data_IF_183864725716
#
_entry.id   IF_183864725716
#
_cell.length_a   1.000
_cell.length_b   1.000
_cell.length_c   1.000
_cell.angle_alpha   90.00
_cell.angle_beta   90.00
_cell.angle_gamma   90.00
#
_symmetry.space_group_name_H-M   'P 1'
#
loop_
_entity.id
_entity.type
_entity.pdbx_description
1 polymer ?
#
# COMPACT_ATOMS: atom_id res chain seq x y z
N UNK A 1 -14.58 1.00 27.07
CA UNK A 1 -14.04 0.11 26.42
C UNK A 1 -14.26 1.01 24.89
N UNK A 2 -13.25 1.17 24.16
CA UNK A 2 -12.95 2.00 23.23
C UNK A 2 -14.38 1.27 21.59
N UNK A 3 -14.72 2.10 21.01
CA UNK A 3 -15.65 1.69 19.83
C UNK A 3 -14.24 2.22 19.51
N UNK A 4 -14.26 0.84 18.09
CA UNK A 4 -13.23 1.60 16.48
C UNK A 4 -14.20 1.10 15.34
N UNK A 5 -14.11 1.98 14.54
CA UNK A 5 -14.58 1.75 13.06
C UNK A 5 -14.05 1.50 11.84
N UNK A 6 -13.88 0.11 11.58
CA UNK A 6 -13.38 -0.17 10.39
C UNK A 6 -13.73 -0.05 9.21
N UNK A 7 -12.67 0.47 8.32
CA UNK A 7 -13.54 1.56 7.04
C UNK A 7 -12.48 0.81 6.15
N UNK A 8 -13.62 0.22 5.28
CA UNK A 8 -12.98 -0.81 3.91
C UNK A 8 -13.59 -0.11 2.44
N UNK A 9 -13.35 0.12 1.74
CA UNK A 9 -13.69 0.52 0.35
C UNK A 9 -13.43 -0.62 -0.41
N UNK A 10 -13.98 -1.07 -1.40
CA UNK A 10 -14.18 -2.23 -2.52
C UNK A 10 -14.33 -1.61 -3.36
N UNK A 11 -13.72 -1.87 -4.44
CA UNK A 11 -14.06 -2.04 -6.20
C UNK A 11 -13.60 -3.42 -6.79
N UNK A 12 -14.49 -4.07 -7.53
CA UNK A 12 -14.21 -5.20 -8.19
C UNK A 12 -13.39 -6.51 -7.33
N UNK A 13 -13.78 -6.38 -6.12
CA UNK A 13 -12.72 -7.53 -5.45
C UNK A 13 -14.16 -8.06 -4.17
N UNK A 14 -14.56 -8.62 -4.62
CA UNK A 14 -15.77 -9.74 -3.72
C UNK A 14 -15.04 -10.78 -3.09
N UNK A 15 -14.17 -11.21 -3.74
CA UNK A 15 -13.29 -12.53 -3.21
C UNK A 15 -11.93 -12.59 -1.85
N UNK A 16 -11.49 -10.78 -2.02
CA UNK A 16 -10.27 -10.23 -1.12
C UNK A 16 -11.44 -9.60 0.06
N UNK A 17 -12.69 -9.28 0.25
CA UNK A 17 -13.42 -8.81 0.62
C UNK A 17 -13.85 -9.95 1.38
N UNK A 18 -14.25 -11.11 1.11
CA UNK A 18 -14.52 -12.11 2.47
C UNK A 18 -13.41 -12.96 2.78
N UNK A 19 -12.45 -13.10 2.23
CA UNK A 19 -11.01 -13.11 3.33
C UNK A 19 -11.09 -12.42 4.30
N UNK A 20 -11.19 -11.11 3.97
CA UNK A 20 -11.15 -9.84 5.31
C UNK A 20 -11.99 -9.97 6.71
N UNK A 21 -13.26 -10.40 6.03
CA UNK A 21 -14.59 -10.40 7.00
C UNK A 21 -14.47 -11.06 7.57
N UNK A 22 -13.73 -12.50 7.09
CA UNK A 22 -13.73 -13.81 7.68
C UNK A 22 -12.77 -13.53 8.53
N UNK A 23 -11.69 -12.50 8.23
CA UNK A 23 -10.85 -12.52 9.36
C UNK A 23 -11.16 -11.40 10.82
N UNK A 24 -11.98 -10.73 10.47
CA UNK A 24 -12.77 -10.02 11.23
C UNK A 24 -13.73 -10.44 12.09
N UNK A 25 -14.35 -11.66 12.25
CA UNK A 25 -14.84 -12.75 12.64
C UNK A 25 -14.12 -13.36 13.65
N UNK A 26 -12.92 -13.35 13.27
CA UNK A 26 -12.19 -14.30 14.29
C UNK A 26 -11.30 -13.34 15.70
N UNK A 27 -11.46 -11.75 15.70
CA UNK A 27 -11.15 -10.75 16.22
C UNK A 27 -10.85 -11.09 17.82
N UNK A 28 -10.00 -11.25 18.23
CA UNK A 28 -10.04 -11.14 19.95
C UNK A 28 -11.34 -10.16 20.87
N UNK A 29 -11.11 -8.57 20.66
CA UNK A 29 -10.91 -7.67 20.38
C UNK A 29 -12.53 -7.66 19.91
N UNK A 30 -13.74 -7.16 20.05
CA UNK A 30 -14.79 -7.41 19.82
C UNK A 30 -16.15 -6.24 19.79
N UNK A 31 -15.75 -4.57 20.37
CA UNK A 31 -15.62 -3.57 20.38
C UNK A 31 -15.86 -2.67 18.97
N UNK A 32 -16.45 -3.28 18.08
CA UNK A 32 -15.96 -2.61 16.45
C UNK A 32 -16.82 -2.43 15.64
N UNK A 33 -17.23 -1.97 14.70
CA UNK A 33 -18.24 -1.91 13.71
C UNK A 33 -17.45 -1.88 12.37
N UNK A 34 -18.02 -2.02 11.58
CA UNK A 34 -17.40 -2.23 10.28
C UNK A 34 -17.99 -1.72 8.85
N UNK A 35 -17.34 -0.96 8.31
CA UNK A 35 -18.27 -0.30 7.25
C UNK A 35 -17.36 -0.36 5.81
N UNK A 36 -18.28 -1.22 5.36
CA UNK A 36 -18.00 -1.54 3.70
C UNK A 36 -18.37 -0.48 2.54
N UNK A 37 -17.97 -0.19 1.69
CA UNK A 37 -18.03 1.03 0.72
C UNK A 37 -17.94 0.67 -0.26
N UNK A 38 -18.96 -0.08 -1.48
CA UNK A 38 -18.90 -0.70 -2.61
C UNK A 38 -18.53 0.64 -3.60
N UNK A 39 -17.48 0.66 -4.33
CA UNK A 39 -17.06 2.32 -5.18
C UNK A 39 -17.12 1.98 -6.27
N UNK A 40 -18.57 1.59 -7.05
CA UNK A 40 -19.26 1.64 -8.18
C UNK A 40 -18.85 0.37 -8.95
N UNK A 41 -18.65 -0.62 -8.58
CA UNK A 41 -18.22 -2.08 -9.04
C UNK A 41 -18.97 -2.60 -9.73
N UNK A 42 -18.30 -3.65 -11.06
CA UNK A 42 -19.31 -4.18 -12.14
C UNK A 42 -19.34 -5.47 -11.15
N UNK A 43 -18.41 -6.45 -10.27
CA UNK A 43 -18.31 -7.14 -9.40
C UNK A 43 -18.94 -6.84 -8.00
N UNK A 44 -20.50 -6.61 -7.67
CA UNK A 44 -20.36 -6.52 -6.28
C UNK A 44 -20.29 -7.42 -5.37
N UNK A 45 -19.88 -6.87 -4.35
CA UNK A 45 -19.64 -7.79 -2.84
C UNK A 45 -21.09 -8.09 -1.92
N UNK A 46 -21.87 -7.34 -2.38
CA UNK A 46 -23.31 -7.51 -1.91
C UNK A 46 -24.00 -9.15 -1.21
N UNK A 47 -23.58 -10.38 -1.63
CA UNK A 47 -23.80 -11.60 -1.65
C UNK A 47 -22.85 -11.81 -0.69
N UNK A 48 -21.39 -11.17 -0.77
CA UNK A 48 -20.32 -11.36 0.58
C UNK A 48 -20.73 -10.83 1.86
N UNK A 49 -21.30 -9.61 1.11
CA UNK A 49 -21.43 -8.69 2.84
C UNK A 49 -22.52 -9.74 3.79
N UNK A 50 -23.70 -9.91 2.80
CA UNK A 50 -24.69 -10.51 3.52
C UNK A 50 -24.55 -12.04 3.94
N UNK A 51 -23.55 -12.50 3.94
CA UNK A 51 -22.68 -13.73 4.34
C UNK A 51 -22.21 -13.60 6.38
N UNK A 52 -22.08 -12.47 6.59
CA UNK A 52 -21.74 -11.94 7.46
C UNK A 52 -22.54 -10.89 8.62
N UNK A 53 -23.86 -10.39 7.74
CA UNK A 53 -24.64 -10.20 8.51
C UNK A 53 -25.17 -10.53 9.62
N UNK A 54 -25.28 -10.01 10.71
CA UNK A 54 -25.55 -10.98 12.29
C UNK A 54 -23.90 -11.68 12.79
N UNK A 55 -22.81 -11.85 12.40
CA UNK A 55 -21.91 -12.10 12.94
C UNK A 55 -20.45 -10.74 13.44
N UNK A 56 -20.98 -9.76 12.62
CA UNK A 56 -20.40 -8.26 12.78
C UNK A 56 -21.44 -7.32 12.54
N UNK A 57 -21.14 -6.50 13.19
CA UNK A 57 -21.68 -4.85 13.37
C UNK A 57 -21.75 -4.52 12.30
N UNK A 58 -22.19 -4.74 10.82
CA UNK A 58 -21.80 -4.59 9.07
C UNK A 58 -22.96 -4.13 8.82
N UNK A 59 -22.01 -2.63 8.32
CA UNK A 59 -22.79 -1.79 7.71
C UNK A 59 -22.05 -1.97 6.13
N UNK A 60 -23.05 -1.73 5.08
CA UNK A 60 -22.81 -1.67 3.88
C UNK A 60 -23.37 -0.37 2.60
N UNK A 61 -22.56 0.08 2.29
CA UNK A 61 -23.20 1.45 1.12
C UNK A 61 -22.46 1.02 -0.37
N UNK A 62 -23.52 1.55 -1.10
CA UNK A 62 -22.86 1.57 -2.76
C UNK A 62 -22.58 3.11 -2.94
N UNK A 63 -21.79 3.20 -3.70
CA UNK A 63 -21.54 4.47 -4.49
C UNK A 63 -21.30 4.62 -5.78
N UNK A 64 -21.17 5.31 -6.32
CA UNK A 64 -20.89 5.55 -8.27
C UNK A 64 -19.12 5.60 -7.71
N UNK A 65 -18.51 5.28 -8.73
CA UNK A 65 -17.20 5.26 -8.63
C UNK A 65 -16.24 6.60 -8.73
N UNK A 66 -15.95 6.72 -7.26
CA UNK A 66 -15.09 7.64 -7.29
C UNK A 66 -14.20 8.20 -6.88
N UNK A 67 -13.32 6.84 -6.73
CA UNK A 67 -11.95 6.22 -6.13
C UNK A 67 -11.79 6.05 -4.40
N UNK A 68 -10.66 5.42 -4.16
CA UNK A 68 -10.38 4.84 -2.77
C UNK A 68 -10.89 5.94 -1.93
N UNK A 69 -10.11 6.90 -2.12
CA UNK A 69 -10.23 7.97 -1.19
C UNK A 69 -11.38 8.62 -0.53
N UNK A 70 -12.27 8.34 -1.81
CA UNK A 70 -13.50 9.18 -1.17
C UNK A 70 -14.63 8.37 -1.13
N UNK A 71 -14.28 7.12 -1.37
CA UNK A 71 -15.04 5.49 -0.87
C UNK A 71 -14.88 5.65 0.93
N UNK A 72 -13.63 5.61 1.21
CA UNK A 72 -13.06 6.23 2.77
C UNK A 72 -13.85 7.15 3.20
N UNK A 73 -13.74 8.31 2.66
CA UNK A 73 -14.41 9.31 3.28
C UNK A 73 -15.97 9.26 3.16
N UNK A 74 -17.07 8.74 2.63
CA UNK A 74 -18.14 8.06 2.77
C UNK A 74 -18.31 7.49 3.83
N UNK A 75 -17.28 5.75 4.18
CA UNK A 75 -17.19 5.39 5.11
C UNK A 75 -17.19 6.08 6.30
N UNK A 76 -16.06 7.21 6.61
CA UNK A 76 -15.79 8.20 7.66
C UNK A 76 -16.63 9.01 8.02
N UNK A 77 -17.71 8.96 6.97
CA UNK A 77 -19.05 9.89 7.82
C UNK A 77 -20.26 9.11 8.39
N UNK A 78 -20.09 8.36 8.09
CA UNK A 78 -21.17 6.74 8.58
C UNK A 78 -20.65 6.47 10.07
N UNK A 79 -19.63 6.42 10.16
CA UNK A 79 -18.65 5.89 11.55
C UNK A 79 -18.72 6.59 12.69
N UNK A 80 -19.22 5.57 13.95
CA UNK A 80 -19.35 5.78 15.06
C UNK A 80 -17.91 6.14 16.25
N UNK A 81 -17.05 4.93 16.02
CA UNK A 81 -16.36 4.65 16.86
C UNK A 81 -15.12 5.95 17.36
N UNK A 82 -14.25 6.07 17.91
CA UNK A 82 -13.29 7.32 18.11
C UNK A 82 -12.30 7.21 17.46
N UNK A 83 -11.63 6.18 16.86
CA UNK A 83 -10.86 5.55 15.97
C UNK A 83 -11.20 5.20 14.55
N UNK A 84 -10.78 5.85 13.27
CA UNK A 84 -10.87 5.06 12.13
C UNK A 84 -10.19 4.19 11.95
N UNK A 85 -10.12 2.50 11.56
CA UNK A 85 -9.34 2.12 11.49
C UNK A 85 -9.60 1.64 9.83
N UNK A 86 -8.73 1.91 8.68
CA UNK A 86 -8.95 2.07 7.41
C UNK A 86 -7.83 1.18 6.60
N UNK A 87 -8.74 -0.08 6.29
CA UNK A 87 -8.32 -0.89 5.49
C UNK A 87 -8.55 -1.14 4.16
N UNK A 88 -7.53 -1.41 3.58
CA UNK A 88 -7.77 -2.01 2.09
C UNK A 88 -7.94 -3.43 1.71
N UNK A 89 -9.06 -4.00 0.77
CA UNK A 89 -10.18 -5.05 0.86
C UNK A 89 -8.79 -6.16 0.74
N UNK A 90 -7.85 -5.93 0.16
CA UNK A 90 -6.87 -7.18 0.29
C UNK A 90 -5.66 -7.73 1.26
N UNK A 91 -6.21 -7.30 2.35
CA UNK A 91 -5.74 -7.33 4.05
C UNK A 91 -6.19 -8.99 4.35
N UNK A 92 -5.75 -9.51 4.96
CA UNK A 92 -6.22 -10.80 5.65
C UNK A 92 -5.46 -10.13 7.13
N UNK A 93 -6.01 -9.89 8.72
CA UNK A 93 -6.19 -10.03 9.28
C UNK A 93 -5.64 -11.06 10.37
N UNK A 94 -4.19 -11.41 11.41
CA UNK A 94 -4.42 -11.98 12.84
C UNK A 94 -5.32 -11.86 13.82
N UNK A 95 -5.85 -12.88 14.50
CA UNK A 95 -7.04 -12.42 15.26
C UNK A 95 -6.76 -11.61 16.25
N UNK A 96 -5.56 -11.55 16.59
CA UNK A 96 -5.01 -10.74 17.53
C UNK A 96 -4.82 -8.92 16.83
N UNK A 97 -5.23 -8.78 15.61
CA UNK A 97 -4.63 -7.38 15.63
C UNK A 97 -5.15 -6.03 16.10
N UNK A 98 -6.81 -6.06 15.98
CA UNK A 98 -7.36 -5.63 17.13
C UNK A 98 -6.99 -5.26 18.39
N UNK A 99 -6.83 -6.02 19.65
CA UNK A 99 -6.35 -6.09 20.69
C UNK A 99 -4.93 -5.60 20.66
N UNK A 100 -4.13 -5.69 19.66
CA UNK A 100 -2.85 -5.21 20.15
C UNK A 100 -2.54 -3.69 19.35
N UNK A 101 -3.77 -3.00 18.63
CA UNK A 101 -4.08 -2.05 18.37
C UNK A 101 -4.82 -0.94 19.53
N UNK A 102 -5.44 -1.59 20.62
CA UNK A 102 -6.20 -1.30 21.75
C UNK A 102 -4.84 -1.23 22.60
N UNK A 103 -4.13 -2.20 22.80
CA UNK A 103 -2.98 -2.21 24.03
C UNK A 103 -1.87 -1.12 23.46
N UNK A 104 -1.98 -0.78 22.45
CA UNK A 104 -0.19 -0.08 22.42
C UNK A 104 -1.06 1.49 22.46
N UNK A 105 -2.67 1.67 22.01
CA UNK A 105 -3.14 2.77 22.38
C UNK A 105 -3.47 3.35 23.35
N UNK A 106 -3.51 2.52 24.29
CA UNK A 106 -3.43 2.44 26.32
C UNK A 106 -1.60 2.84 26.70
N UNK A 107 -1.24 2.19 25.87
CA UNK A 107 0.46 2.80 26.52
C UNK A 107 0.98 3.82 25.39
N UNK A 108 0.63 4.13 24.14
CA UNK A 108 1.08 5.19 23.59
C UNK A 108 -0.48 5.87 23.10
N UNK A 109 -0.40 6.43 23.35
CA UNK A 109 -1.84 7.67 22.98
C UNK A 109 -1.57 8.22 21.84
N UNK A 110 -1.99 8.30 20.73
CA UNK A 110 -1.39 9.11 19.72
C UNK A 110 -2.62 9.37 18.65
N UNK A 111 -2.70 10.41 17.69
CA UNK A 111 -3.16 10.83 16.83
C UNK A 111 -3.97 10.06 15.83
N UNK A 112 -2.84 9.37 15.07
CA UNK A 112 -2.47 8.58 13.83
C UNK A 112 -1.29 7.59 13.90
N UNK A 113 -1.33 6.39 13.31
CA UNK A 113 -0.91 5.20 13.35
C UNK A 113 -0.76 4.33 12.43
N UNK A 114 0.00 3.24 12.13
CA UNK A 114 0.19 2.31 11.09
C UNK A 114 0.26 1.20 11.79
N UNK A 115 0.18 -0.01 11.08
CA UNK A 115 0.78 -1.27 11.17
C UNK A 115 1.75 -1.43 10.09
N UNK A 116 2.89 -2.72 10.39
CA UNK A 116 3.17 -3.09 9.01
C UNK A 116 2.84 -4.38 8.30
N UNK A 117 3.12 -4.73 6.82
CA UNK A 117 2.44 -5.03 6.23
C UNK A 117 3.67 -6.44 6.18
N UNK A 118 3.22 -8.09 6.01
CA UNK A 118 3.81 -9.29 5.90
C UNK A 118 3.07 -9.74 4.59
N UNK A 119 4.05 -10.81 4.02
CA UNK A 119 4.23 -11.63 2.87
C UNK A 119 3.28 -12.68 3.31
N UNK A 120 1.80 -13.46 2.89
CA UNK A 120 1.31 -14.62 3.29
C UNK A 120 2.60 -15.63 2.97
N UNK A 121 2.40 -16.66 3.64
CA UNK A 121 3.16 -18.01 2.75
C UNK A 121 2.63 -18.40 2.18
N UNK A 122 1.36 -18.40 1.81
CA UNK A 122 0.89 -19.07 0.57
C UNK A 122 0.53 -17.97 -0.55
N UNK A 123 1.73 -17.13 -0.74
CA UNK A 123 1.68 -16.42 -1.65
C UNK A 123 2.30 -16.76 -3.04
N UNK A 124 2.11 -17.11 -4.35
CA UNK A 124 2.84 -17.63 -5.39
C UNK A 124 4.07 -16.98 -5.62
N UNK A 125 5.05 -17.94 -6.10
CA UNK A 125 6.08 -17.37 -7.06
C UNK A 125 6.23 -16.13 -7.70
N UNK A 126 5.70 -15.53 -8.11
CA UNK A 126 5.10 -14.14 -8.63
C UNK A 126 5.30 -13.09 -7.70
N UNK A 127 4.05 -13.53 -6.65
CA UNK A 127 3.73 -12.64 -5.49
C UNK A 127 4.71 -12.33 -4.52
N UNK A 128 5.72 -13.46 -4.32
CA UNK A 128 7.02 -13.42 -3.77
C UNK A 128 8.17 -12.76 -4.23
N UNK A 129 7.64 -13.12 -6.15
CA UNK A 129 8.87 -12.15 -6.43
C UNK A 129 8.48 -10.35 -6.31
N UNK A 130 6.91 -10.13 -6.47
CA UNK A 130 6.43 -8.66 -6.58
C UNK A 130 7.19 -8.37 -4.89
N UNK A 131 6.81 -8.84 -4.08
CA UNK A 131 7.23 -8.71 -2.48
C UNK A 131 8.95 -8.57 -2.57
N UNK A 132 9.35 -9.33 -3.43
CA UNK A 132 11.01 -8.83 -2.97
C UNK A 132 11.11 -7.53 -3.65
N UNK A 133 10.71 -7.48 -4.83
CA UNK A 133 10.82 -6.12 -5.79
C UNK A 133 10.45 -5.07 -4.90
N UNK A 134 10.04 -4.93 -4.31
CA UNK A 134 9.25 -3.84 -3.53
C UNK A 134 10.08 -3.68 -1.98
N UNK A 135 10.64 -4.47 -1.52
CA UNK A 135 11.19 -4.75 -0.39
C UNK A 135 12.67 -4.97 -0.26
N UNK A 136 13.12 -5.20 -1.52
CA UNK A 136 14.59 -5.20 -2.13
C UNK A 136 15.36 -3.62 -1.60
N UNK A 137 16.34 -3.62 -0.53
CA UNK A 137 17.19 -2.54 -1.10
C UNK A 137 18.11 -1.87 -2.38
N UNK A 138 18.40 -2.96 -2.94
CA UNK A 138 18.76 -2.76 -4.45
C UNK A 138 17.54 -2.36 -5.17
N UNK A 139 16.50 -2.46 -5.34
CA UNK A 139 15.47 -1.65 -5.73
C UNK A 139 14.73 -0.45 -5.54
N UNK A 140 14.36 -0.48 -4.38
CA UNK A 140 13.90 0.47 -2.88
C UNK A 140 14.55 1.45 -2.36
N UNK A 141 16.14 1.19 -2.66
CA UNK A 141 16.90 2.12 -2.30
C UNK A 141 16.82 2.28 -0.43
N UNK A 142 16.26 1.11 0.26
CA UNK A 142 16.02 1.31 1.66
C UNK A 142 14.93 2.24 2.08
N UNK A 143 13.76 2.50 1.11
CA UNK A 143 12.35 3.62 1.47
C UNK A 143 11.57 2.50 2.21
N UNK A 144 11.53 1.31 1.83
CA UNK A 144 10.95 0.06 2.05
C UNK A 144 11.64 -0.79 2.99
N UNK A 145 11.67 -1.51 4.00
CA UNK A 145 12.56 -2.55 5.00
C UNK A 145 13.43 -1.93 5.49
N UNK A 146 13.90 -0.58 5.63
CA UNK A 146 14.42 -0.05 6.54
C UNK A 146 14.62 -0.13 8.18
N UNK A 147 15.35 0.80 9.17
CA UNK A 147 15.29 0.65 10.20
C UNK A 147 14.27 1.61 10.25
N UNK A 148 12.53 1.30 10.42
CA UNK A 148 11.75 2.67 10.90
C UNK A 148 11.79 3.21 12.00
N UNK A 149 12.18 4.71 12.28
CA UNK A 149 11.38 5.26 13.23
C UNK A 149 9.64 5.16 13.60
N UNK A 150 9.93 4.46 15.42
CA UNK A 150 8.77 4.04 15.45
C UNK A 150 7.80 5.84 15.59
N UNK A 151 8.32 6.99 16.16
CA UNK A 151 7.80 7.86 15.61
C UNK A 151 7.68 8.67 14.94
N UNK A 152 6.99 9.55 14.42
CA UNK A 152 7.01 10.64 12.90
C UNK A 152 6.73 9.76 12.13
N UNK A 153 5.83 8.53 11.78
CA UNK A 153 5.13 7.84 10.63
C UNK A 153 5.11 8.11 9.85
N UNK A 154 4.50 8.11 8.43
CA UNK A 154 3.10 8.41 7.97
C UNK A 154 2.63 7.07 7.14
N UNK A 155 1.41 6.76 8.16
CA UNK A 155 0.50 5.84 8.16
C UNK A 155 0.16 5.64 6.53
N UNK A 156 0.22 4.51 6.12
CA UNK A 156 -0.83 4.68 5.05
C UNK A 156 -1.81 3.38 4.59
N UNK A 157 -3.29 4.11 3.96
CA UNK A 157 -4.59 3.36 3.90
C UNK A 157 -4.62 2.00 4.08
N UNK A 158 -3.55 0.68 3.96
CA UNK A 158 -4.12 -0.38 3.70
C UNK A 158 -3.89 -1.15 5.29
N UNK A 159 -3.18 0.07 6.06
CA UNK A 159 -3.55 -0.50 7.57
C UNK A 159 -3.27 0.88 8.44
N UNK A 160 -4.29 1.84 8.49
CA UNK A 160 -3.86 2.75 9.06
C UNK A 160 -5.11 3.21 10.43
N UNK A 161 -4.59 3.68 11.34
CA UNK A 161 -5.72 4.25 12.29
C UNK A 161 -5.70 5.92 12.50
N UNK A 162 -6.68 6.25 13.14
CA UNK A 162 -6.91 7.88 13.00
C UNK A 162 -7.88 8.02 13.92
N UNK A 163 -7.78 9.02 15.00
CA UNK A 163 -8.40 9.11 15.71
C UNK A 163 -9.67 10.14 14.77
N UNK A 164 -11.15 9.70 15.14
CA UNK A 164 -12.17 10.51 14.02
C UNK A 164 -12.00 11.98 13.90
N UNK A 165 -12.22 12.86 15.14
CA UNK A 165 -12.03 14.36 15.22
C UNK A 165 -11.17 14.56 13.97
N UNK A 166 -9.48 14.17 14.38
CA UNK A 166 -8.42 14.58 13.74
C UNK A 166 -8.83 14.23 12.06
N UNK A 167 -8.99 13.29 12.04
CA UNK A 167 -9.71 13.24 10.25
C UNK A 167 -10.76 13.94 9.52
N UNK A 168 -11.86 14.40 10.43
CA UNK A 168 -13.18 15.30 10.51
C UNK A 168 -12.08 16.88 10.09
N UNK A 169 -11.35 17.19 11.03
CA UNK A 169 -10.71 18.48 11.18
C UNK A 169 -9.62 18.86 9.85
N UNK A 170 -8.96 17.66 9.17
CA UNK A 170 -8.32 17.54 8.03
C UNK A 170 -9.07 17.13 6.72
N UNK A 171 -10.24 17.21 6.67
CA UNK A 171 -11.29 17.01 5.88
C UNK A 171 -11.02 15.35 4.88
N UNK A 172 -10.14 14.46 5.77
CA UNK A 172 -9.84 13.42 5.50
C UNK A 172 -9.57 13.36 4.11
N UNK A 173 -9.24 11.94 3.35
CA UNK A 173 -8.33 12.20 1.97
C UNK A 173 -9.24 12.94 0.98
N UNK A 174 -8.35 13.63 -0.22
CA UNK A 174 -8.00 14.50 -0.98
C UNK A 174 -9.08 13.19 -2.41
N UNK A 175 -9.49 14.41 -2.89
CA UNK A 175 -9.76 13.81 -4.07
C UNK A 175 -8.69 13.18 -5.53
N UNK A 176 -7.29 12.60 -5.08
CA UNK A 176 -6.27 12.14 -5.73
C UNK A 176 -6.70 11.08 -6.28
N UNK A 177 -6.64 10.55 -7.60
CA UNK A 177 -6.58 9.14 -7.59
C UNK A 177 -5.96 8.07 -7.27
N UNK A 178 -4.64 8.34 -6.65
CA UNK A 178 -3.16 7.94 -6.60
C UNK A 178 -2.72 8.59 -5.56
N UNK A 179 -2.12 7.89 -4.63
CA UNK A 179 -0.98 8.48 -3.41
C UNK A 179 -1.93 9.60 -2.54
N UNK A 180 -3.23 9.47 -2.37
CA UNK A 180 -4.05 9.85 -1.59
C UNK A 180 -3.62 9.63 0.07
N UNK A 181 -2.98 8.49 0.04
CA UNK A 181 -2.93 8.24 1.47
C UNK A 181 -1.53 8.88 1.54
N UNK A 182 -0.78 9.06 1.05
CA UNK A 182 1.04 9.65 1.05
C UNK A 182 0.17 10.75 1.49
N UNK A 183 -0.29 11.88 1.01
CA UNK A 183 -1.25 13.54 0.99
C UNK A 183 -1.75 13.05 2.44
N UNK A 184 -2.48 12.31 2.78
CA UNK A 184 -3.17 12.36 3.92
C UNK A 184 -2.28 12.09 4.90
N UNK A 185 -1.24 11.62 4.66
CA UNK A 185 -0.59 11.53 5.80
C UNK A 185 0.47 12.62 6.37
N UNK A 186 0.72 13.52 4.83
CA UNK A 186 1.56 14.64 5.14
C UNK A 186 0.82 15.73 5.90
N UNK A 187 -0.36 15.47 5.20
CA UNK A 187 -1.68 16.92 5.89
C UNK A 187 -1.51 16.25 7.27
N UNK A 188 -1.34 15.48 7.98
CA UNK A 188 -1.57 14.57 9.56
C UNK A 188 -0.55 15.04 9.95
N UNK A 189 0.60 15.22 9.26
CA UNK A 189 1.96 15.76 9.79
C UNK A 189 2.77 16.96 10.06
N UNK A 190 1.83 17.58 8.94
CA UNK A 190 1.80 18.80 9.19
C UNK A 190 0.98 20.25 9.72
N UNK A 191 0.16 19.31 10.29
CA UNK A 191 -0.73 19.94 11.27
C UNK A 191 -0.49 19.58 12.90
N UNK A 192 0.99 18.73 12.92
CA UNK A 192 1.51 18.67 14.34
C UNK A 192 0.85 17.73 14.97
N UNK A 193 0.25 16.65 14.36
CA UNK A 193 -0.54 15.56 15.07
C UNK A 193 0.46 14.26 15.35
N UNK A 194 0.35 13.44 16.48
CA UNK A 194 1.42 12.30 16.77
C UNK A 194 0.91 11.28 15.60
N UNK A 195 2.22 11.16 15.21
CA UNK A 195 1.91 9.93 14.42
C UNK A 195 2.65 8.52 14.90
N UNK A 196 2.52 7.11 15.13
CA UNK A 196 3.23 6.19 15.38
C UNK A 196 3.26 4.75 14.41
N UNK A 197 4.58 4.07 14.47
CA UNK A 197 4.30 2.60 13.89
C UNK A 197 3.94 1.64 14.97
N UNK A 198 2.83 1.12 15.30
CA UNK A 198 3.05 -0.09 15.72
C UNK A 198 2.90 -1.53 15.41
N UNK A 199 4.18 -2.06 15.66
CA UNK A 199 4.98 -3.10 14.90
C UNK A 199 3.97 -4.28 15.15
N UNK A 200 3.43 -4.55 16.26
CA UNK A 200 2.20 -5.14 16.45
C UNK A 200 1.15 -5.57 15.98
N UNK A 201 0.57 -4.89 15.50
CA UNK A 201 -0.47 -4.28 14.19
C UNK A 201 -0.55 -4.75 13.02
N UNK A 202 0.31 -5.40 12.81
CA UNK A 202 0.74 -5.90 11.46
C UNK A 202 -0.58 -7.07 10.79
N UNK A 203 -0.39 -7.21 9.62
CA UNK A 203 -1.44 -7.63 8.33
C UNK A 203 -0.98 -8.13 7.76
N UNK A 204 -1.68 -9.17 6.42
CA UNK A 204 -1.58 -10.21 5.26
C UNK A 204 -1.89 -8.91 4.46
N UNK A 205 -0.88 -8.21 3.56
CA UNK A 205 -1.11 -7.66 2.32
C UNK A 205 -1.01 -8.50 1.10
N UNK A 206 -2.33 -9.18 0.62
CA UNK A 206 -1.98 -9.56 -1.18
C UNK A 206 -0.96 -8.48 -2.12
N UNK A 207 -0.54 -9.46 -3.00
CA UNK A 207 0.36 -8.53 -3.63
C UNK A 207 -0.21 -9.23 -4.67
N UNK A 208 0.03 -7.99 -5.96
CA UNK A 208 -0.98 -8.12 -7.36
C UNK A 208 -0.46 -9.91 -7.92
N UNK A 209 -1.46 -10.32 -8.59
CA UNK A 209 -0.78 -11.72 -9.06
C UNK A 209 -0.07 -11.77 -10.54
N UNK A 210 -0.03 -10.72 -11.26
CA UNK A 210 0.43 -11.02 -12.31
C UNK A 210 2.00 -9.28 -12.63
N UNK A 211 2.71 -9.42 -13.18
CA UNK A 211 3.04 -8.67 -13.96
C UNK A 211 2.64 -6.77 -14.59
N UNK A 212 1.68 -7.49 -15.21
CA UNK A 212 1.40 -5.82 -15.84
C UNK A 212 0.46 -5.16 -15.03
N UNK A 213 -0.48 -6.01 -14.15
CA UNK A 213 -0.75 -5.40 -13.06
C UNK A 213 0.15 -4.61 -12.00
N UNK A 214 1.21 -4.97 -12.35
CA UNK A 214 1.86 -4.79 -10.38
C UNK A 214 2.66 -3.17 -11.55
N UNK A 215 3.29 -3.83 -12.93
CA UNK A 215 3.59 -2.58 -13.61
C UNK A 215 2.59 -1.44 -13.66
N UNK A 216 1.20 -1.34 -14.00
CA UNK A 216 0.27 -0.22 -14.19
C UNK A 216 0.42 0.65 -12.47
N UNK A 217 0.65 -0.82 -11.53
CA UNK A 217 0.49 0.09 -9.67
C UNK A 217 1.59 0.77 -9.65
N UNK A 218 2.94 0.57 -9.88
CA UNK A 218 3.95 0.99 -9.81
C UNK A 218 4.27 2.42 -10.60
N UNK A 219 3.92 2.42 -11.91
CA UNK A 219 3.82 3.62 -12.85
C UNK A 219 2.84 4.33 -12.36
N UNK A 220 1.63 4.53 -12.03
CA UNK A 220 0.65 5.19 -11.38
C UNK A 220 1.54 5.67 -9.78
N UNK A 221 2.22 4.94 -9.35
CA UNK A 221 3.11 5.42 -8.26
C UNK A 221 4.32 6.51 -8.44
N UNK A 222 4.59 6.43 -9.70
CA UNK A 222 6.10 7.34 -10.50
C UNK A 222 4.93 8.55 -10.72
N UNK A 223 4.08 8.38 -10.90
CA UNK A 223 2.55 9.65 -12.06
C UNK A 223 2.55 10.45 -10.43
N UNK A 224 1.71 9.80 -9.27
CA UNK A 224 1.63 10.21 -8.18
C UNK A 224 2.92 11.16 -7.46
N UNK A 225 3.76 10.70 -7.66
CA UNK A 225 5.04 11.60 -6.92
C UNK A 225 5.47 12.92 -7.20
N UNK A 226 5.00 13.13 -9.10
CA UNK A 226 5.50 14.87 -9.28
C UNK A 226 4.38 15.18 -8.82
N UNK A 227 2.73 14.85 -8.60
CA UNK A 227 1.42 15.25 -8.31
C UNK A 227 1.54 15.60 -6.85
N UNK A 228 2.38 14.87 -5.86
CA UNK A 228 2.16 15.11 -4.55
C UNK A 228 3.61 16.25 -4.28
N UNK A 229 4.35 16.15 -5.12
CA UNK A 229 5.27 17.07 -4.63
C UNK A 229 4.82 18.74 -5.17
N UNK A 230 3.95 18.64 -5.94
CA UNK A 230 3.03 20.39 -6.24
C UNK A 230 2.23 20.84 -5.74
N UNK A 231 1.30 19.71 -4.77
CA UNK A 231 0.79 19.67 -3.92
C UNK A 231 1.13 20.36 -1.92
N UNK A 232 2.27 19.55 -2.15
CA UNK A 232 3.79 19.66 -1.28
C UNK A 232 4.66 19.71 -1.17
N UNK A 233 5.23 21.25 -1.70
CA UNK A 233 6.60 21.09 -2.21
C UNK A 233 7.66 21.26 -1.20
N UNK A 234 8.33 20.55 -1.46
CA UNK A 234 9.65 19.68 -0.58
C UNK A 234 9.50 18.27 -0.61
N UNK A 235 8.26 17.59 -0.92
CA UNK A 235 8.26 16.07 -0.66
C UNK A 235 8.81 15.13 -0.94
N UNK A 236 9.46 15.91 -2.43
CA UNK A 236 10.14 14.94 -3.38
C UNK A 236 11.55 14.83 -2.52
N UNK A 237 12.37 13.54 -2.51
CA UNK A 237 13.33 13.36 -2.09
C UNK A 237 13.95 12.57 -3.53
N UNK A 238 15.52 13.03 -3.24
CA UNK A 238 16.53 12.39 -4.62
C UNK A 238 16.20 10.69 -4.62
N UNK A 239 16.02 10.05 -3.69
CA UNK A 239 15.50 8.10 -4.19
C UNK A 239 14.34 8.41 -4.78
N UNK A 240 13.36 9.22 -5.00
CA UNK A 240 12.26 9.19 -6.02
C UNK A 240 12.88 9.47 -7.24
N UNK A 241 13.62 10.11 -7.42
CA UNK A 241 14.03 10.24 -8.90
C UNK A 241 15.31 9.33 -9.75
N UNK A 242 15.53 8.25 -8.74
CA UNK A 242 16.67 6.61 -9.30
C UNK A 242 15.71 6.40 -10.16
N UNK A 243 14.82 5.74 -9.93
CA UNK A 243 13.49 4.81 -10.63
C UNK A 243 13.73 5.30 -12.33
N UNK A 244 13.68 6.66 -12.10
CA UNK A 244 13.17 7.90 -13.73
C UNK A 244 15.06 7.82 -14.15
N UNK A 245 15.95 7.48 -13.59
CA UNK A 245 17.48 7.67 -14.33
C UNK A 245 17.89 6.28 -14.57
N UNK A 246 17.21 5.61 -13.52
CA UNK A 246 17.68 3.85 -14.31
C UNK A 246 16.74 3.79 -15.55
N UNK A 247 15.57 4.26 -15.65
CA UNK A 247 14.86 3.99 -17.02
C UNK A 247 15.55 4.78 -17.67
N UNK A 248 15.87 6.00 -17.80
CA UNK A 248 16.79 6.60 -18.99
C UNK A 248 18.46 5.98 -19.45
N UNK A 249 18.89 5.33 -18.11
CA UNK A 249 19.94 4.84 -18.14
C UNK A 249 19.62 3.36 -19.18
N UNK A 250 18.95 2.61 -18.71
CA UNK A 250 18.42 1.56 -19.80
C UNK A 250 18.47 1.76 -21.18
N UNK A 251 17.60 2.76 -21.35
CA UNK A 251 16.91 3.01 -22.71
C UNK A 251 18.91 3.17 -23.51
N UNK A 252 19.67 4.13 -22.99
CA UNK A 252 21.07 4.17 -23.36
C UNK A 252 21.70 3.16 -23.55
N UNK A 253 21.86 2.32 -22.69
CA UNK A 253 22.35 1.07 -22.76
C UNK A 253 22.21 0.07 -23.44
N UNK A 254 20.67 -0.19 -23.82
CA UNK A 254 20.01 -0.62 -24.56
C UNK A 254 20.05 -0.22 -26.21
N UNK A 255 20.08 1.13 -26.06
CA UNK A 255 20.57 1.77 -28.01
C UNK A 255 21.83 1.62 -27.93
N UNK A 256 22.72 2.24 -27.17
CA UNK A 256 24.63 1.65 -27.16
C UNK A 256 24.79 0.39 -27.60
N UNK A 257 23.84 -0.97 -27.19
CA UNK A 257 24.65 -2.20 -27.43
C UNK A 257 24.19 -2.45 -28.96
N UNK A 258 23.57 -1.56 -29.77
CA UNK A 258 23.53 -1.69 -31.36
C UNK A 258 24.51 -1.38 -31.98
N UNK A 259 25.53 -0.64 -31.53
CA UNK A 259 27.22 -0.50 -31.84
C UNK A 259 27.95 -1.35 -31.08
N UNK A 260 27.70 -1.86 -29.99
CA UNK A 260 28.69 -2.43 -28.85
C UNK A 260 28.57 -3.11 -28.05
N UNK A 261 27.93 -4.45 -27.58
CA UNK A 261 27.84 -5.30 -26.89
C UNK A 261 27.63 -5.15 -25.64
N UNK A 262 28.99 -4.35 -25.23
CA UNK A 262 29.85 -4.36 -23.87
C UNK A 262 28.52 -3.14 -23.20
N UNK A 263 27.81 -2.62 -23.71
CA UNK A 263 27.10 -1.73 -23.27
C UNK A 263 25.57 -2.74 -22.45
N UNK A 264 25.49 -3.61 -22.55
CA UNK A 264 24.95 -4.60 -21.99
C UNK A 264 25.29 -5.00 -20.84
N UNK A 265 26.30 -4.59 -20.30
CA UNK A 265 27.09 -5.63 -19.20
C UNK A 265 26.65 -5.47 -17.55
N UNK A 266 26.74 -3.65 -17.77
CA UNK A 266 25.97 -3.23 -16.66
C UNK A 266 24.34 -3.66 -16.03
N UNK A 267 23.64 -4.11 -17.56
CA UNK A 267 22.53 -4.46 -16.72
C UNK A 267 22.52 -6.48 -16.58
N UNK A 268 23.51 -6.95 -16.82
CA UNK A 268 23.87 -8.13 -16.76
C UNK A 268 24.06 -8.58 -15.26
N UNK A 269 25.06 -7.97 -15.43
CA UNK A 269 25.86 -7.31 -13.46
C UNK A 269 24.64 -7.04 -12.77
N UNK A 270 23.82 -6.30 -13.12
CA UNK A 270 22.32 -5.50 -11.89
C UNK A 270 21.73 -6.71 -12.10
N UNK A 271 21.11 -7.78 -13.08
CA UNK A 271 20.35 -8.59 -13.16
C UNK A 271 21.16 -9.89 -12.55
N UNK A 272 21.92 -10.09 -12.38
CA UNK A 272 22.64 -11.28 -11.47
C UNK A 272 22.81 -10.75 -10.11
N UNK A 273 22.93 -9.62 -9.46
CA UNK A 273 23.04 -9.24 -8.78
C UNK A 273 21.89 -9.11 -7.51
N UNK A 274 20.65 -9.06 -8.17
CA UNK A 274 19.14 -8.61 -8.00
C UNK A 274 18.72 -10.61 -8.00
N UNK A 275 19.40 -11.42 -8.97
CA UNK A 275 18.88 -13.02 -8.88
C UNK A 275 20.05 -13.73 -7.54
N UNK A 276 21.25 -12.90 -6.95
CA UNK A 276 21.79 -13.69 -5.97
C UNK A 276 21.10 -13.24 -4.90
N UNK A 277 20.85 -12.25 -4.80
CA UNK A 277 20.07 -11.46 -3.58
C UNK A 277 18.50 -12.16 -3.10
N UNK A 278 18.12 -12.23 -4.47
CA UNK A 278 16.41 -12.88 -4.35
C UNK A 278 16.55 -14.64 -3.97
N UNK A 279 17.65 -15.18 -4.21
CA UNK A 279 17.77 -16.46 -4.20
C UNK A 279 18.10 -16.80 -2.55
N UNK A 280 18.83 -15.82 -1.96
CA UNK A 280 19.10 -16.01 -0.26
C UNK A 280 18.37 -15.58 -0.08
N UNK A 281 17.29 -14.34 -0.26
CA UNK A 281 15.83 -13.85 0.60
C UNK A 281 14.77 -15.06 0.34
N UNK A 282 14.83 -16.25 -0.49
CA UNK A 282 13.88 -17.18 -0.75
C UNK A 282 13.63 -18.57 -0.25
N UNK A 283 15.44 -18.62 0.17
CA UNK A 283 15.65 -20.09 0.65
C UNK A 283 16.00 -20.57 -0.87
N UNK A 284 16.97 -19.99 -1.69
CA UNK A 284 17.05 -20.52 -2.94
C UNK A 284 16.58 -21.34 -3.92
N UNK A 285 15.23 -21.06 -3.59
CA UNK A 285 13.86 -21.12 -5.01
C UNK A 285 14.39 -20.55 -6.06
N UNK A 286 14.84 -21.51 -7.30
CA UNK A 286 15.61 -20.71 -8.64
C UNK A 286 14.20 -20.22 -9.36
N UNK A 287 12.69 -20.49 -9.68
CA UNK A 287 11.75 -20.02 -10.01
C UNK A 287 11.44 -18.67 -9.12
N UNK A 288 11.15 -18.18 -8.11
CA UNK A 288 11.54 -16.97 -7.22
C UNK A 288 12.54 -15.94 -8.03
N UNK A 289 13.61 -16.99 -8.02
CA UNK A 289 15.13 -15.91 -8.39
C UNK A 289 14.40 -15.48 -9.63
N UNK A 290 14.38 -16.05 -10.67
CA UNK A 290 14.48 -15.58 -11.97
C UNK A 290 13.11 -14.50 -12.04
N UNK A 291 12.07 -14.91 -11.61
CA UNK A 291 10.84 -13.93 -11.82
C UNK A 291 11.41 -12.82 -10.54
N UNK A 292 11.95 -12.92 -9.51
CA UNK A 292 12.61 -11.77 -8.86
C UNK A 292 13.30 -10.23 -9.54
N UNK A 293 14.23 -10.72 -10.45
CA UNK A 293 14.98 -10.02 -11.67
C UNK A 293 13.56 -9.75 -12.46
N UNK A 294 12.56 -10.15 -13.10
CA UNK A 294 11.73 -9.61 -14.05
C UNK A 294 10.83 -8.60 -12.95
N UNK A 295 10.19 -8.95 -11.86
CA UNK A 295 9.63 -7.66 -10.82
C UNK A 295 10.60 -6.41 -10.89
N UNK A 296 11.61 -6.82 -10.53
CA UNK A 296 12.73 -5.83 -9.93
C UNK A 296 12.46 -4.65 -11.19
N UNK A 297 12.88 -5.16 -12.30
CA UNK A 297 12.95 -4.33 -13.93
C UNK A 297 11.42 -3.78 -13.93
N UNK A 298 10.44 -4.42 -13.71
CA UNK A 298 9.35 -4.14 -13.89
C UNK A 298 9.03 -2.98 -13.05
N UNK A 299 9.02 -3.11 -11.84
CA UNK A 299 9.21 -2.01 -10.72
C UNK A 299 10.08 -0.74 -10.81
N UNK A 300 11.07 -0.67 -11.62
CA UNK A 300 11.72 0.44 -12.10
C UNK A 300 11.61 0.87 -13.08
N UNK A 301 11.13 0.29 -14.05
CA UNK A 301 10.79 0.36 -15.15
C UNK A 301 9.01 1.73 -15.52
N UNK A 302 8.46 0.82 -14.57
CA UNK A 302 7.38 1.47 -14.35
C UNK A 302 7.05 2.04 -13.68
N UNK A 303 8.02 2.28 -12.50
CA UNK A 303 7.71 3.81 -11.76
C UNK A 303 8.26 5.12 -12.26
N UNK A 304 9.75 4.29 -13.33
CA UNK A 304 10.09 5.66 -14.04
C UNK A 304 9.62 5.81 -15.20
N UNK A 305 9.25 4.99 -15.95
CA UNK A 305 7.74 5.92 -16.98
C UNK A 305 6.67 6.46 -16.78
N UNK A 306 6.28 6.30 -15.55
CA UNK A 306 5.44 7.14 -14.95
C UNK A 306 6.23 8.45 -14.35
N UNK A 307 6.98 8.59 -13.72
CA UNK A 307 7.46 9.94 -13.30
C UNK A 307 7.86 10.56 -14.54
N UNK A 308 8.23 10.06 -15.50
CA UNK A 308 8.88 10.93 -16.46
C UNK A 308 8.05 11.56 -17.65
N UNK A 309 6.61 10.88 -17.43
CA UNK A 309 5.32 10.98 -18.42
C UNK A 309 4.95 12.32 -17.31
N UNK A 310 4.93 11.96 -16.05
CA UNK A 310 4.35 13.38 -14.99
C UNK A 310 4.70 14.45 -15.59
N UNK A 311 6.01 14.10 -15.90
CA UNK A 311 7.01 15.66 -15.72
C UNK A 311 6.77 16.62 -17.09
N UNK A 312 7.01 15.49 -18.26
CA UNK A 312 7.03 15.50 -19.57
C UNK A 312 5.05 16.68 -20.10
N UNK A 313 3.98 15.72 -19.40
CA UNK A 313 2.82 16.11 -19.25
C UNK A 313 2.13 17.38 -18.55
N UNK A 314 3.37 17.85 -18.21
CA UNK A 314 3.64 19.44 -17.80
C UNK A 314 2.72 20.50 -18.57
N UNK A 315 2.13 21.43 -18.29
CA UNK A 315 0.79 21.99 -18.89
C UNK A 315 2.50 23.35 -18.94
#
# INVERSE_FOLDING_TARGET
MRLYSIIIPVYNRPDELDDLLSSLCKQTYVHFEVIVVEDGSEIPAKEIVGRYQGRLDLHYYVISNSGPGMARNHGARQARGEYLLILDSDVVLPSTWLEHIHDSLNHYPVDAFGGPDKAHASFSPIQKAINYAMTSFLTTGGIRGGKKKLDKFYPRSFNMGIRRDVYERLGGFSGMRYGEDIDFSIRIMEAGYRTRLFPSAWVYHKRRTDLMQFFRQVRHSGEARIALNRKHPGSLKLVHCLPALFTFSVCLLVIGSFFCWLFLVPLIIYALLLFVDAMFRNKCDLRVGLLSVIASFTQLLGYGTGFLRSIMNFP
#
